data_IF_426527404263
#
_entry.id   IF_426527404263
#
_cell.length_a   1.000
_cell.length_b   1.000
_cell.length_c   1.000
_cell.angle_alpha   90.00
_cell.angle_beta   90.00
_cell.angle_gamma   90.00
#
_symmetry.space_group_name_H-M   'P 1'
#
loop_
_entity.id
_entity.type
_entity.pdbx_description
1 polymer ?
#
# COMPACT_ATOMS: atom_id res chain seq x y z
N UNK A 1 -18.10 -5.17 20.61
CA UNK A 1 -17.57 -4.14 19.66
C UNK A 1 -16.40 -3.83 19.87
N UNK A 2 -15.01 -3.58 18.93
CA UNK A 2 -13.95 -2.73 19.89
C UNK A 2 -13.89 -1.51 19.41
N UNK A 3 -13.53 -0.52 20.76
CA UNK A 3 -13.80 0.39 20.89
C UNK A 3 -12.28 1.34 21.17
N UNK A 4 -11.86 0.76 20.36
CA UNK A 4 -9.68 1.16 20.29
C UNK A 4 -9.91 2.27 19.24
N UNK A 5 -8.59 3.48 19.80
CA UNK A 5 -8.32 3.89 18.46
C UNK A 5 -7.59 2.81 17.16
N UNK A 6 -7.72 3.54 16.32
CA UNK A 6 -7.73 3.23 14.97
C UNK A 6 -6.57 3.88 14.00
N UNK A 7 -5.93 2.97 13.66
CA UNK A 7 -4.99 3.74 12.43
C UNK A 7 -5.70 4.29 11.46
N UNK A 8 -5.25 5.79 11.30
CA UNK A 8 -6.02 6.97 10.68
C UNK A 8 -4.82 7.33 9.12
N UNK A 9 -3.47 6.93 9.19
CA UNK A 9 -2.50 7.81 8.72
C UNK A 9 -1.38 7.21 8.87
N UNK A 10 -0.47 6.97 7.33
CA UNK A 10 0.47 6.65 7.45
C UNK A 10 1.35 7.43 7.01
N UNK A 11 2.87 7.78 7.10
CA UNK A 11 4.00 8.58 7.05
C UNK A 11 5.17 7.50 6.19
N UNK A 12 4.98 8.03 5.19
CA UNK A 12 5.90 7.49 4.21
C UNK A 12 7.26 8.43 3.99
N UNK A 13 8.43 7.99 4.03
CA UNK A 13 9.50 9.08 3.06
C UNK A 13 9.42 8.35 1.37
N UNK A 14 9.74 9.58 0.93
CA UNK A 14 9.73 9.11 -0.88
C UNK A 14 10.99 9.72 -1.62
N UNK A 15 11.62 9.34 -2.21
CA UNK A 15 12.79 9.85 -2.83
C UNK A 15 12.43 10.85 -3.57
N UNK A 16 11.07 10.97 -4.39
CA UNK A 16 10.72 11.70 -5.65
C UNK A 16 9.30 12.34 -5.21
N UNK A 17 8.89 12.98 -4.85
CA UNK A 17 7.39 13.71 -4.63
C UNK A 17 6.65 13.26 -5.50
N UNK A 18 6.82 14.04 -6.65
CA UNK A 18 5.71 13.84 -7.73
C UNK A 18 5.82 12.75 -8.48
N UNK A 19 7.00 11.61 -8.73
CA UNK A 19 6.75 10.64 -9.16
C UNK A 19 5.83 9.30 -8.36
N UNK A 20 6.20 9.55 -6.40
CA UNK A 20 5.00 9.00 -5.54
C UNK A 20 3.73 9.13 -5.90
N UNK A 21 3.74 10.02 -6.07
CA UNK A 21 2.56 10.81 -5.35
C UNK A 21 1.31 10.33 -6.93
N UNK A 22 1.72 10.28 -8.52
CA UNK A 22 1.38 9.58 -9.07
C UNK A 22 1.30 8.09 -9.27
N UNK A 23 2.39 7.38 -8.64
CA UNK A 23 2.01 6.28 -8.68
C UNK A 23 0.61 5.89 -7.09
N UNK A 24 0.78 6.23 -6.54
CA UNK A 24 -0.42 6.25 -5.54
C UNK A 24 -1.67 6.65 -5.65
N UNK A 25 -1.95 7.41 -6.24
CA UNK A 25 -3.10 8.09 -7.01
C UNK A 25 -3.44 7.18 -7.94
N UNK A 26 -2.57 6.23 -9.02
CA UNK A 26 -2.77 5.44 -10.53
C UNK A 26 -3.11 4.56 -9.69
N UNK A 27 -2.10 3.46 -8.34
CA UNK A 27 -2.43 2.37 -8.07
C UNK A 27 -3.61 2.06 -7.49
N UNK A 28 -3.76 2.69 -6.14
CA UNK A 28 -4.54 2.95 -4.90
C UNK A 28 -5.71 4.16 -5.09
N UNK A 29 -5.94 4.53 -6.26
CA UNK A 29 -6.91 5.43 -6.15
C UNK A 29 -7.06 6.64 -5.61
N UNK A 30 -5.89 7.08 -5.07
CA UNK A 30 -6.23 7.90 -3.47
C UNK A 30 -5.95 9.42 -4.41
N UNK A 31 -6.49 10.16 -3.27
CA UNK A 31 -6.84 12.26 -3.77
C UNK A 31 -5.96 12.77 -2.82
N UNK A 32 -5.16 13.82 -3.63
CA UNK A 32 -4.62 14.48 -2.97
C UNK A 32 -5.26 15.83 -2.48
N UNK A 33 -5.14 15.51 -1.14
CA UNK A 33 -5.82 16.59 -0.56
C UNK A 33 -5.27 17.75 -0.33
N UNK A 34 -3.70 17.66 0.06
CA UNK A 34 -2.91 18.93 0.31
C UNK A 34 -1.55 18.57 -0.06
N UNK A 35 -0.85 19.48 -1.01
CA UNK A 35 0.77 19.49 -1.23
C UNK A 35 1.26 20.85 -0.96
N UNK A 36 2.27 19.95 -0.78
CA UNK A 36 3.74 21.62 -0.87
C UNK A 36 4.46 21.12 -1.76
N UNK A 37 5.72 21.63 -1.71
CA UNK A 37 7.07 21.17 -2.52
C UNK A 37 7.66 19.54 -1.76
N UNK A 38 7.39 19.63 -0.62
CA UNK A 38 8.62 18.95 0.12
C UNK A 38 6.84 17.36 0.77
N UNK A 39 6.26 17.71 0.73
CA UNK A 39 5.15 16.82 1.54
C UNK A 39 3.73 16.42 0.34
N UNK A 40 3.04 15.40 0.63
CA UNK A 40 1.53 15.53 -0.06
C UNK A 40 0.98 14.55 1.20
N UNK A 41 -0.60 14.96 1.16
CA UNK A 41 -1.61 14.29 2.05
C UNK A 41 -2.36 13.86 1.05
N UNK A 42 -2.43 12.39 0.82
CA UNK A 42 -3.30 11.52 -0.02
C UNK A 42 -4.39 10.86 1.08
N UNK A 43 -5.40 10.65 0.48
CA UNK A 43 -7.01 10.47 1.32
C UNK A 43 -7.32 8.93 0.16
N UNK A 44 -8.18 8.55 1.08
CA UNK A 44 -8.54 7.04 0.02
C UNK A 44 -9.60 6.31 1.42
N UNK A 45 -11.33 6.39 1.24
CA UNK A 45 -11.60 5.61 2.34
C UNK A 45 -11.61 5.67 4.00
N UNK A 46 -11.02 6.51 4.01
CA UNK A 46 -11.45 6.95 5.71
C UNK A 46 -9.52 6.65 5.93
N UNK A 47 -8.52 6.29 5.15
CA UNK A 47 -7.32 6.30 5.17
C UNK A 47 -6.42 7.63 5.05
N UNK A 48 -5.80 8.41 5.77
CA UNK A 48 -4.81 8.72 5.02
C UNK A 48 -3.27 8.49 4.69
N UNK A 49 -2.68 8.86 3.49
CA UNK A 49 -1.03 8.98 3.27
C UNK A 49 -0.46 10.15 3.36
N UNK A 50 0.63 10.26 3.90
CA UNK A 50 1.55 11.47 3.60
C UNK A 50 2.99 10.60 3.23
N UNK A 51 2.99 11.25 1.96
CA UNK A 51 4.33 11.22 1.31
C UNK A 51 5.41 12.95 1.54
N UNK A 52 6.26 12.45 2.41
CA UNK A 52 7.39 13.35 2.44
C UNK A 52 8.83 12.77 1.93
N UNK A 53 9.21 13.94 1.31
CA UNK A 53 10.28 13.83 0.15
C UNK A 53 11.68 14.02 0.90
N UNK A 54 12.63 12.76 0.47
CA UNK A 54 14.06 13.10 1.34
C UNK A 54 14.83 12.90 0.30
N UNK A 55 14.78 13.27 -1.11
CA UNK A 55 15.63 13.37 -1.78
C UNK A 55 16.63 12.09 -2.42
N UNK A 56 17.31 11.72 -3.52
CA UNK A 56 17.72 11.16 -4.15
C UNK A 56 18.42 10.60 -2.65
N UNK A 57 19.11 9.18 -3.03
CA UNK A 57 20.23 8.41 -2.56
C UNK A 57 19.22 7.82 -1.02
N UNK A 58 18.36 8.21 -0.45
CA UNK A 58 17.45 7.47 0.63
C UNK A 58 17.39 6.11 0.70
N UNK A 59 17.23 5.06 1.04
CA UNK A 59 17.10 3.49 0.76
C UNK A 59 15.54 2.78 2.03
N UNK A 60 15.02 2.25 1.63
CA UNK A 60 14.50 1.80 2.97
C UNK A 60 14.98 0.35 3.02
N UNK A 61 14.96 0.02 3.96
CA UNK A 61 15.27 -1.37 4.93
C UNK A 61 14.54 -1.94 5.13
N UNK A 62 14.37 -3.26 4.01
CA UNK A 62 13.88 -4.54 4.74
C UNK A 62 14.44 -5.97 5.76
N UNK A 63 13.27 -5.90 6.70
CA UNK A 63 13.75 -7.10 7.28
C UNK A 63 13.91 -6.51 9.08
N UNK A 64 14.36 -5.50 9.14
CA UNK A 64 14.51 -4.80 10.61
C UNK A 64 13.15 -4.92 11.40
N UNK A 65 13.50 -4.57 12.72
CA UNK A 65 12.43 -4.41 13.58
C UNK A 65 11.64 -3.35 13.51
N UNK A 66 10.44 -3.31 13.08
CA UNK A 66 9.52 -1.85 12.69
C UNK A 66 8.16 -2.76 12.05
N UNK A 67 7.55 -1.17 11.12
CA UNK A 67 6.84 -1.64 9.90
C UNK A 67 7.38 -2.52 9.20
N UNK A 68 7.04 -3.72 8.80
CA UNK A 68 7.60 -4.41 7.29
C UNK A 68 6.74 -3.49 5.97
N UNK A 69 5.60 -3.41 6.28
CA UNK A 69 4.80 -3.25 4.66
C UNK A 69 2.97 -2.88 5.55
N UNK A 70 2.45 -2.12 4.82
CA UNK A 70 0.95 -1.81 4.56
C UNK A 70 0.31 -2.54 3.73
N UNK A 71 -1.06 -3.09 4.58
CA UNK A 71 -1.56 -3.94 3.71
C UNK A 71 -3.04 -2.98 3.00
N UNK A 72 -3.75 -2.49 2.08
CA UNK A 72 -4.11 -1.95 1.62
C UNK A 72 -5.82 -2.70 1.46
N UNK A 73 -6.75 -2.67 1.58
CA UNK A 73 -7.89 -3.22 1.25
C UNK A 73 -8.41 -2.59 0.02
N UNK A 74 -8.77 -3.46 -1.31
CA UNK A 74 -9.49 -3.01 -2.16
C UNK A 74 -11.08 -2.97 -2.07
N UNK A 75 -11.54 -2.33 -2.26
CA UNK A 75 -13.25 -1.80 -2.47
C UNK A 75 -13.88 -3.06 -2.69
N UNK A 76 -13.72 -3.82 -3.60
CA UNK A 76 -14.10 -4.83 -4.09
C UNK A 76 -13.44 -5.70 -5.22
N UNK A 77 -13.78 -7.00 -5.50
CA UNK A 77 -12.75 -7.68 -6.80
C UNK A 77 -12.78 -6.78 -7.96
N UNK A 78 -13.45 -6.17 -8.40
CA UNK A 78 -13.01 -5.45 -9.60
C UNK A 78 -12.13 -4.55 -9.38
N UNK A 79 -11.80 -3.85 -8.27
CA UNK A 79 -11.02 -2.96 -7.57
C UNK A 79 -9.74 -3.56 -7.39
N UNK A 80 -9.27 -4.55 -7.33
CA UNK A 80 -8.30 -5.43 -6.87
C UNK A 80 -7.74 -5.86 -8.27
N UNK A 81 -8.60 -5.97 -8.76
CA UNK A 81 -8.13 -6.25 -10.88
C UNK A 81 -7.76 -4.98 -11.32
N UNK A 82 -8.41 -3.63 -11.01
CA UNK A 82 -7.72 -2.49 -11.55
C UNK A 82 -6.35 -2.75 -11.20
N UNK A 83 -6.17 -2.37 -9.92
CA UNK A 83 -4.75 -2.33 -9.17
C UNK A 83 -3.98 -3.42 -9.52
N UNK A 84 -4.41 -4.63 -9.98
CA UNK A 84 -3.29 -5.62 -10.60
C UNK A 84 -2.26 -4.63 -12.15
N UNK A 85 -3.67 -4.54 -12.66
CA UNK A 85 -3.65 -4.23 -14.25
C UNK A 85 -2.88 -2.72 -13.74
N UNK A 86 -3.22 -1.86 -13.48
CA UNK A 86 -2.29 -0.70 -13.09
C UNK A 86 -0.82 -1.20 -12.86
N UNK A 87 -0.78 -2.00 -11.40
CA UNK A 87 0.39 -2.52 -11.19
C UNK A 87 1.43 -2.68 -12.60
N UNK A 88 0.56 -3.59 -13.23
CA UNK A 88 1.78 -5.02 -14.42
C UNK A 88 1.83 -3.27 -15.65
N UNK A 89 1.04 -2.33 -15.92
CA UNK A 89 1.23 -1.26 -16.81
C UNK A 89 2.43 -0.33 -16.23
N UNK A 90 2.40 -0.03 -15.02
CA UNK A 90 3.59 0.61 -14.59
C UNK A 90 4.77 -0.54 -14.41
N UNK A 91 4.89 -1.56 -14.84
CA UNK A 91 5.85 -2.62 -14.06
C UNK A 91 6.27 -2.57 -13.32
N UNK A 92 5.27 -2.30 -12.29
CA UNK A 92 5.56 -2.37 -10.96
C UNK A 92 4.93 -3.46 -9.93
N UNK A 93 4.49 -4.35 -11.07
CA UNK A 93 3.56 -5.80 -10.06
C UNK A 93 4.67 -6.91 -9.94
N UNK A 94 4.60 -7.63 -8.98
CA UNK A 94 5.48 -8.81 -8.40
C UNK A 94 4.69 -9.84 -8.03
N UNK A 95 3.52 -10.16 -8.26
CA UNK A 95 2.70 -11.79 -7.79
C UNK A 95 1.41 -11.12 -7.30
N UNK A 96 0.66 -12.34 -7.22
CA UNK A 96 -0.89 -12.26 -6.90
C UNK A 96 -0.79 -13.36 -6.10
N UNK A 97 -1.42 -13.79 -4.77
CA UNK A 97 -1.27 -14.74 -3.98
C UNK A 97 -2.59 -15.25 -3.73
N UNK A 98 -3.57 -16.41 -3.70
CA UNK A 98 -4.53 -16.81 -3.22
C UNK A 98 -4.21 -17.64 -1.59
N UNK A 99 -5.23 -17.26 -1.08
CA UNK A 99 -5.27 -18.25 0.47
C UNK A 99 -6.59 -18.56 0.78
N UNK A 100 -7.20 -19.24 1.33
CA UNK A 100 -8.57 -19.63 1.67
C UNK A 100 -9.40 -17.95 1.00
N UNK A 101 -9.98 -17.57 1.46
CA UNK A 101 -11.12 -16.26 0.50
C UNK A 101 -10.37 -15.23 -0.15
N UNK A 102 -9.29 -15.18 0.25
CA UNK A 102 -8.37 -13.81 0.04
C UNK A 102 -7.46 -14.11 -1.20
N UNK A 103 -7.49 -12.96 -2.08
CA UNK A 103 -6.26 -12.91 -2.36
C UNK A 103 -5.45 -11.68 -2.76
N UNK A 104 -3.93 -11.61 -2.34
CA UNK A 104 -3.47 -10.78 -2.40
C UNK A 104 -2.38 -10.31 -4.14
N UNK A 105 -2.46 -9.12 -3.83
CA UNK A 105 -1.53 -8.37 -5.04
C UNK A 105 -0.75 -7.56 -4.78
N UNK A 106 0.41 -7.72 -4.97
CA UNK A 106 1.95 -6.79 -4.84
C UNK A 106 2.46 -6.84 -5.66
N UNK A 107 2.92 -5.67 -5.57
CA UNK A 107 4.05 -4.74 -6.12
C UNK A 107 5.02 -3.97 -5.31
N UNK A 108 5.49 -3.45 -6.41
CA UNK A 108 6.49 -2.50 -5.67
C UNK A 108 6.10 -0.63 -5.87
N UNK A 109 6.73 0.43 -5.21
CA UNK A 109 6.45 1.74 -5.53
C UNK A 109 7.88 1.47 -5.90
N UNK A 110 8.06 3.55 -6.52
CA UNK A 110 9.43 3.59 -7.06
C UNK A 110 10.16 3.48 -6.40
N UNK A 111 10.38 3.81 -5.16
CA UNK A 111 11.26 3.26 -3.66
C UNK A 111 11.62 2.15 -3.67
N UNK A 112 11.26 0.98 -4.41
CA UNK A 112 11.34 -0.45 -3.99
C UNK A 112 10.57 -1.02 -2.71
N UNK A 113 9.31 -0.11 -2.28
CA UNK A 113 8.86 -0.28 -1.13
C UNK A 113 7.32 -1.21 -1.42
N UNK A 114 6.81 -2.30 -0.68
CA UNK A 114 6.13 -3.27 -0.63
C UNK A 114 4.88 -2.65 -1.00
N UNK A 115 4.14 -2.55 -1.93
CA UNK A 115 2.57 -2.21 -1.78
C UNK A 115 1.71 -3.81 -1.68
N UNK A 116 0.99 -3.73 -0.98
CA UNK A 116 0.51 -5.05 -1.05
C UNK A 116 -1.41 -4.53 -1.18
N UNK A 117 -2.24 -5.23 -1.82
CA UNK A 117 -3.93 -5.28 -1.86
C UNK A 117 -4.12 -6.24 -1.88
N UNK A 118 -5.35 -6.19 -1.01
CA UNK A 118 -6.04 -7.49 -0.68
C UNK A 118 -7.52 -8.00 -1.21
N UNK A 119 -7.87 -8.31 -0.75
CA UNK A 119 -9.69 -8.18 -0.92
C UNK A 119 -10.29 -10.36 -0.97
N UNK A 120 -10.69 -10.30 0.13
CA UNK A 120 -11.56 -9.27 1.20
C UNK A 120 -10.74 -9.11 2.39
N UNK A 121 -10.51 -8.01 2.82
CA UNK A 121 -9.44 -7.35 3.91
C UNK A 121 -8.99 -8.11 5.02
N UNK A 122 -7.88 -7.90 5.53
CA UNK A 122 -7.71 -8.70 6.91
C UNK A 122 -8.83 -8.46 7.99
N UNK A 123 -9.92 -7.76 8.21
CA UNK A 123 -10.28 -7.43 9.13
C UNK A 123 -11.61 -8.56 9.06
N UNK A 124 -11.69 -9.26 8.19
CA UNK A 124 -12.80 -10.38 7.33
C UNK A 124 -12.23 -11.30 7.32
N UNK A 125 -11.44 -11.51 7.57
CA UNK A 125 -10.51 -12.99 7.56
C UNK A 125 -9.84 -13.77 8.85
N UNK A 126 -9.50 -14.66 9.50
CA UNK A 126 -8.67 -15.03 10.20
C UNK A 126 -7.02 -15.02 9.71
N UNK A 127 -6.32 -15.14 10.36
CA UNK A 127 -4.69 -14.81 10.71
C UNK A 127 -4.61 -15.73 9.61
N UNK A 128 -4.75 -16.96 9.89
CA UNK A 128 -4.39 -18.32 8.46
C UNK A 128 -4.86 -17.85 7.34
N UNK A 129 -5.52 -17.41 7.19
CA UNK A 129 -5.93 -17.06 6.05
C UNK A 129 -5.62 -16.07 4.82
N UNK A 130 -4.99 -15.26 5.87
CA UNK A 130 -3.88 -13.99 5.11
C UNK A 130 -3.22 -14.40 4.24
N UNK A 131 -2.49 -13.57 3.11
CA UNK A 131 -1.65 -14.69 2.56
C UNK A 131 -0.19 -14.26 2.97
N UNK A 132 0.17 -14.95 3.14
CA UNK A 132 1.59 -14.58 3.81
C UNK A 132 3.32 -14.57 2.54
N UNK A 133 4.04 -13.14 2.93
CA UNK A 133 4.48 -12.32 2.40
C UNK A 133 6.47 -13.13 2.32
N UNK A 134 6.80 -12.86 3.71
CA UNK A 134 7.88 -13.27 4.19
C UNK A 134 7.82 -14.72 5.21
N UNK A 135 7.47 -14.14 6.30
CA UNK A 135 7.38 -15.52 7.07
C UNK A 135 5.77 -15.77 7.47
N UNK A 136 5.33 -17.43 7.80
CA UNK A 136 4.20 -17.86 8.43
C UNK A 136 4.22 -16.92 9.59
N UNK A 137 2.60 -17.10 9.27
CA UNK A 137 1.88 -16.66 10.84
C UNK A 137 2.03 -17.64 12.40
#
# INVERSE_FOLDING_TARGET
MAHGTRLGTAVMFVQDLERSVRFYRQVLALEVVDQNTTAALLFGDGAQLILRSMGSGAFHPLGGVGVQYVIWTAADQADLERCERTLKELSAYRDTRASGQAVAVEGRDPDDVVVMVVYPGPDQLPLHELPVRIYGW
#
